data_IF_521528144982
#
_entry.id   IF_521528144982
#
_cell.length_a   1.000
_cell.length_b   1.000
_cell.length_c   1.000
_cell.angle_alpha   90.00
_cell.angle_beta   90.00
_cell.angle_gamma   90.00
#
_symmetry.space_group_name_H-M   'P 1'
#
loop_
_entity.id
_entity.type
_entity.pdbx_description
1 polymer ?
#
# COMPACT_ATOMS: atom_id res chain seq x y z
N UNK A 1 23.79 18.23 -4.92
CA UNK A 1 23.16 17.03 -5.59
C UNK A 1 21.28 17.66 -5.58
N UNK A 2 20.88 17.37 -6.61
CA UNK A 2 19.53 18.04 -6.97
C UNK A 2 18.56 17.73 -6.07
N UNK A 3 18.92 16.86 -4.87
CA UNK A 3 17.82 16.36 -3.97
C UNK A 3 18.81 16.65 -2.33
N UNK A 4 18.57 16.68 -1.66
CA UNK A 4 18.57 16.23 -0.41
C UNK A 4 18.39 15.19 0.15
N UNK A 5 19.15 14.20 0.89
CA UNK A 5 19.01 12.96 1.65
C UNK A 5 17.54 12.81 2.28
N UNK A 6 16.65 12.19 1.64
CA UNK A 6 15.39 11.86 2.30
C UNK A 6 14.97 10.62 1.58
N UNK A 7 13.79 10.30 2.42
CA UNK A 7 12.45 9.67 1.60
C UNK A 7 11.16 9.82 1.09
N UNK A 8 11.14 10.47 0.08
CA UNK A 8 9.85 10.95 -0.55
C UNK A 8 9.11 10.70 -1.93
N UNK A 9 8.26 10.70 -2.09
CA UNK A 9 7.64 11.10 -3.28
C UNK A 9 6.73 11.99 -3.84
N UNK A 10 7.19 12.50 -4.77
CA UNK A 10 6.86 13.60 -5.36
C UNK A 10 6.27 13.72 -6.94
N UNK A 11 5.24 14.18 -7.08
CA UNK A 11 5.08 13.96 -8.79
C UNK A 11 5.76 15.33 -9.50
N UNK A 12 6.04 14.73 -10.50
CA UNK A 12 7.48 15.69 -11.43
C UNK A 12 6.51 16.93 -11.71
N UNK A 13 5.50 17.14 -12.22
CA UNK A 13 4.16 18.34 -11.70
C UNK A 13 4.82 19.48 -10.87
N UNK A 14 5.19 18.53 -9.63
CA UNK A 14 5.32 19.92 -8.16
C UNK A 14 6.46 20.09 -8.48
N UNK A 15 7.77 19.95 -8.75
CA UNK A 15 8.77 20.39 -8.84
C UNK A 15 8.82 21.70 -9.71
N UNK A 16 9.73 22.64 -9.35
CA UNK A 16 9.49 23.96 -9.97
C UNK A 16 10.45 23.87 -11.29
N UNK A 17 10.37 25.27 -12.14
CA UNK A 17 10.53 24.73 -13.43
C UNK A 17 12.18 25.02 -13.92
N UNK A 18 12.47 25.45 -12.74
CA UNK A 18 13.76 25.61 -12.64
C UNK A 18 14.54 24.45 -11.67
N UNK A 19 14.10 23.20 -11.25
CA UNK A 19 14.41 22.75 -10.46
C UNK A 19 15.67 22.17 -11.13
N UNK A 20 16.53 21.41 -10.45
CA UNK A 20 18.07 21.08 -10.82
C UNK A 20 18.23 19.87 -12.00
N UNK A 21 17.10 19.00 -11.24
CA UNK A 21 16.59 17.54 -11.63
C UNK A 21 16.43 17.89 -13.31
N UNK A 22 16.37 18.76 -13.84
CA UNK A 22 15.27 19.15 -15.53
C UNK A 22 16.61 18.66 -16.02
N UNK A 23 18.02 19.81 -15.61
CA UNK A 23 18.98 19.73 -16.56
C UNK A 23 19.83 18.76 -16.43
N UNK A 24 19.58 17.87 -14.95
CA UNK A 24 20.43 16.78 -14.86
C UNK A 24 19.79 15.50 -15.78
N UNK A 25 18.26 15.37 -15.87
CA UNK A 25 17.80 14.82 -16.74
C UNK A 25 18.34 15.42 -18.36
N UNK A 26 18.14 16.34 -18.48
CA UNK A 26 18.51 16.76 -19.92
C UNK A 26 20.13 16.10 -20.30
N UNK A 27 21.19 16.51 -19.36
CA UNK A 27 22.48 15.96 -19.17
C UNK A 27 22.57 14.64 -19.68
N UNK A 28 21.45 13.68 -18.79
CA UNK A 28 21.41 12.17 -18.72
C UNK A 28 20.99 11.77 -20.36
N UNK A 29 20.32 12.65 -20.85
CA UNK A 29 19.82 12.10 -22.10
C UNK A 29 20.90 12.38 -23.29
N UNK A 30 21.47 13.58 -23.31
CA UNK A 30 22.54 13.72 -24.48
C UNK A 30 24.08 12.97 -23.88
N UNK A 31 24.16 12.36 -23.02
CA UNK A 31 25.70 11.00 -22.23
C UNK A 31 24.67 10.05 -22.86
N UNK A 32 23.27 9.84 -23.01
CA UNK A 32 22.44 8.55 -23.55
C UNK A 32 22.61 8.20 -24.82
N UNK A 33 22.37 9.55 -25.20
CA UNK A 33 22.88 9.70 -26.94
C UNK A 33 24.17 9.44 -27.57
N UNK A 34 25.03 10.21 -27.02
CA UNK A 34 26.28 9.59 -27.28
C UNK A 34 26.73 8.53 -27.23
N UNK A 35 26.49 7.70 -25.94
CA UNK A 35 26.81 6.20 -25.19
C UNK A 35 26.34 5.36 -26.56
N UNK A 36 24.96 5.45 -26.91
CA UNK A 36 24.53 5.26 -28.26
C UNK A 36 24.98 5.21 -29.58
N UNK A 37 25.20 6.09 -29.91
CA UNK A 37 26.10 6.44 -31.02
C UNK A 37 27.59 5.57 -31.23
N UNK A 38 28.08 5.97 -30.12
CA UNK A 38 29.37 4.97 -29.63
C UNK A 38 29.26 3.37 -29.92
N UNK A 39 28.26 2.92 -29.17
CA UNK A 39 27.95 1.58 -28.94
C UNK A 39 27.77 1.15 -30.52
N UNK A 40 26.61 1.93 -31.41
CA UNK A 40 26.38 1.29 -32.71
C UNK A 40 27.70 1.12 -33.11
N UNK A 41 28.53 2.16 -33.40
CA UNK A 41 29.87 1.71 -34.00
C UNK A 41 30.52 0.73 -34.05
N UNK A 42 30.39 -0.22 -32.86
CA UNK A 42 31.40 -0.94 -32.04
C UNK A 42 30.47 -2.54 -31.96
N UNK A 43 29.21 -2.69 -31.96
CA UNK A 43 28.56 -3.67 -31.69
C UNK A 43 28.44 -4.82 -32.38
N UNK A 44 29.18 -4.73 -33.55
CA UNK A 44 29.57 -5.58 -34.45
C UNK A 44 30.74 -6.70 -34.04
N UNK A 45 31.62 -5.89 -33.24
CA UNK A 45 32.49 -6.55 -32.57
C UNK A 45 32.32 -7.86 -31.51
N UNK A 46 31.12 -8.04 -31.11
CA UNK A 46 31.28 -8.12 -29.86
C UNK A 46 29.52 -8.39 -29.17
N UNK A 47 28.99 -9.48 -29.06
CA UNK A 47 27.11 -9.76 -28.76
C UNK A 47 26.89 -8.78 -27.48
N UNK A 48 28.59 -8.83 -26.30
CA UNK A 48 27.58 -7.97 -25.33
C UNK A 48 27.61 -6.23 -25.56
N UNK A 49 28.39 -6.06 -26.40
CA UNK A 49 28.53 -4.98 -27.39
C UNK A 49 26.91 -4.11 -27.19
N UNK A 50 26.55 -5.49 -28.49
CA UNK A 50 25.10 -5.04 -29.09
C UNK A 50 24.47 -5.91 -27.50
N UNK A 51 24.75 -6.16 -26.65
CA UNK A 51 23.10 -5.99 -25.24
C UNK A 51 23.31 -4.57 -24.40
N UNK A 52 24.76 -3.72 -24.71
CA UNK A 52 24.73 -2.95 -23.63
C UNK A 52 24.33 -1.46 -25.07
N UNK A 53 24.19 -1.68 -26.72
CA UNK A 53 23.36 -0.96 -26.95
C UNK A 53 22.20 -0.64 -26.90
N UNK A 54 21.56 -2.31 -26.94
CA UNK A 54 19.66 -2.69 -27.20
C UNK A 54 19.64 -1.71 -25.27
N UNK A 55 20.21 -2.32 -24.29
CA UNK A 55 19.78 -1.44 -22.93
C UNK A 55 19.75 0.08 -22.99
N UNK A 56 20.55 0.36 -23.62
CA UNK A 56 20.82 2.53 -23.79
C UNK A 56 20.02 2.17 -24.41
N UNK A 57 19.28 2.17 -25.47
CA UNK A 57 18.57 2.54 -26.29
C UNK A 57 17.07 2.20 -25.69
N UNK A 58 16.87 1.81 -25.01
CA UNK A 58 15.89 1.08 -24.05
C UNK A 58 15.50 2.07 -22.88
N UNK A 59 16.92 2.26 -22.13
CA UNK A 59 16.83 3.47 -21.15
C UNK A 59 17.10 4.43 -21.89
N UNK A 60 17.48 5.30 -22.76
CA UNK A 60 16.99 6.35 -23.27
C UNK A 60 15.48 6.90 -24.15
N UNK A 61 14.55 5.39 -24.28
CA UNK A 61 13.07 5.55 -24.79
C UNK A 61 12.64 6.06 -23.34
N UNK A 62 12.84 4.97 -22.42
CA UNK A 62 12.17 5.30 -21.02
C UNK A 62 12.01 6.69 -20.65
N UNK A 63 13.44 7.05 -20.71
CA UNK A 63 13.33 8.99 -20.24
C UNK A 63 12.98 9.99 -21.48
N UNK A 64 13.05 9.43 -22.03
CA UNK A 64 12.23 10.15 -23.18
C UNK A 64 10.62 9.90 -22.95
N UNK A 65 10.64 9.06 -22.88
CA UNK A 65 8.76 9.01 -22.73
C UNK A 65 8.60 9.21 -21.31
N UNK A 66 9.07 9.55 -20.40
CA UNK A 66 9.34 10.23 -19.11
C UNK A 66 9.59 11.71 -18.77
N UNK A 67 9.82 11.97 -19.68
CA UNK A 67 10.17 13.46 -20.12
C UNK A 67 8.94 14.17 -20.73
N UNK A 68 8.30 13.54 -21.46
CA UNK A 68 7.39 13.59 -22.54
C UNK A 68 6.22 13.77 -22.18
N UNK A 69 5.83 14.21 -20.96
CA UNK A 69 4.69 14.97 -20.36
C UNK A 69 3.65 15.43 -21.78
N UNK A 70 3.08 14.97 -22.70
CA UNK A 70 2.42 15.22 -23.48
C UNK A 70 0.92 16.50 -22.57
N UNK A 71 0.66 17.32 -22.76
CA UNK A 71 -0.40 18.05 -22.17
C UNK A 71 -2.20 17.57 -22.51
N UNK A 72 -2.04 16.45 -23.38
CA UNK A 72 -3.09 15.73 -23.91
C UNK A 72 -3.00 14.52 -23.54
N UNK A 73 -2.05 13.65 -23.12
CA UNK A 73 -2.19 12.32 -22.70
C UNK A 73 -2.45 12.21 -21.04
N UNK A 74 -3.74 12.34 -20.45
CA UNK A 74 -4.32 11.97 -19.19
C UNK A 74 -4.17 10.75 -18.86
N UNK A 75 -3.43 9.88 -19.13
CA UNK A 75 -3.59 8.34 -19.33
C UNK A 75 -1.93 8.14 -18.11
N UNK A 76 -1.21 8.85 -17.69
CA UNK A 76 -0.05 8.31 -17.50
C UNK A 76 0.42 9.31 -16.17
N UNK A 77 0.88 9.06 -15.24
CA UNK A 77 1.95 9.77 -14.18
C UNK A 77 3.62 9.81 -14.05
N UNK A 78 4.06 11.00 -14.28
CA UNK A 78 4.99 10.99 -13.86
C UNK A 78 5.54 11.21 -12.73
N UNK A 79 6.52 10.65 -11.83
CA UNK A 79 6.31 11.04 -10.39
C UNK A 79 8.56 10.14 -10.26
N UNK A 80 8.47 11.05 -9.14
CA UNK A 80 10.29 10.46 -8.64
C UNK A 80 10.18 9.91 -7.32
N UNK A 81 10.72 9.20 -6.75
CA UNK A 81 10.82 8.43 -5.23
C UNK A 81 12.26 8.80 -5.28
N UNK A 82 12.87 9.73 -4.35
CA UNK A 82 13.91 10.00 -3.61
C UNK A 82 14.84 9.20 -2.36
N UNK A 83 15.41 8.31 -2.39
CA UNK A 83 16.09 7.76 -1.23
C UNK A 83 17.34 8.51 -1.33
N UNK A 84 18.19 8.20 0.12
CA UNK A 84 19.40 8.34 0.32
C UNK A 84 20.46 8.52 -0.50
N UNK A 85 20.75 7.69 -1.17
CA UNK A 85 22.10 7.70 -2.35
C UNK A 85 21.09 7.48 -3.43
N UNK A 86 19.67 7.39 -3.86
CA UNK A 86 19.35 7.18 -5.34
C UNK A 86 18.16 7.82 -5.46
N UNK A 87 17.39 8.06 -6.97
CA UNK A 87 16.44 8.71 -7.26
C UNK A 87 15.87 7.62 -8.30
N UNK A 88 14.56 7.32 -7.98
CA UNK A 88 13.88 6.75 -9.19
C UNK A 88 12.83 7.36 -9.90
N UNK A 89 13.00 6.68 -11.24
CA UNK A 89 11.88 7.93 -12.02
C UNK A 89 11.11 7.04 -12.35
N UNK A 90 9.24 7.19 -11.88
CA UNK A 90 8.18 6.52 -12.17
C UNK A 90 7.48 7.18 -13.29
N UNK A 91 6.60 5.75 -14.20
CA UNK A 91 5.35 6.38 -15.06
C UNK A 91 4.58 5.22 -14.37
N UNK A 92 3.17 5.59 -14.07
CA UNK A 92 2.40 5.34 -13.40
C UNK A 92 1.24 5.25 -14.16
N UNK A 93 0.39 4.55 -15.17
CA UNK A 93 -0.42 4.68 -15.62
C UNK A 93 -1.83 4.71 -14.61
N UNK A 94 -2.57 6.07 -14.96
CA UNK A 94 -3.42 6.88 -14.02
C UNK A 94 -4.64 5.69 -14.12
N UNK A 95 -4.81 5.01 -15.10
CA UNK A 95 -6.02 3.78 -15.42
C UNK A 95 -5.77 2.38 -15.71
N UNK A 96 -5.77 1.27 -15.00
CA UNK A 96 -5.17 0.16 -15.67
C UNK A 96 -6.13 -0.45 -16.39
N UNK A 97 -7.44 -0.21 -16.35
CA UNK A 97 -8.48 -0.53 -17.76
C UNK A 97 -8.15 -1.01 -18.54
N UNK A 98 -7.61 0.23 -19.46
CA UNK A 98 -7.13 -0.20 -21.00
C UNK A 98 -6.46 -0.99 -21.32
N UNK A 99 -5.40 -1.38 -19.98
CA UNK A 99 -3.97 -1.95 -20.41
C UNK A 99 -4.88 -3.69 -20.38
N UNK A 100 -6.03 -3.77 -19.08
CA UNK A 100 -6.13 -5.33 -18.85
C UNK A 100 -7.03 -5.57 -19.61
N UNK A 101 -7.67 -4.92 -20.52
CA UNK A 101 -8.68 -4.64 -21.29
C UNK A 101 -8.09 -5.31 -22.79
N UNK A 102 -6.92 -4.86 -23.26
CA UNK A 102 -6.10 -5.24 -24.07
C UNK A 102 -5.75 -6.48 -24.32
N UNK A 103 -5.72 -6.32 -22.79
CA UNK A 103 -4.43 -8.09 -22.22
C UNK A 103 -5.65 -9.18 -22.84
N UNK A 104 -7.15 -8.54 -22.11
CA UNK A 104 -8.43 -9.68 -22.07
C UNK A 104 -8.99 -10.13 -23.47
N UNK A 105 -8.54 -8.87 -24.48
CA UNK A 105 -8.83 -8.94 -25.93
C UNK A 105 -8.33 -9.55 -27.12
N UNK A 106 -6.94 -10.11 -26.17
CA UNK A 106 -6.35 -11.59 -26.93
C UNK A 106 -7.11 -12.71 -27.25
N UNK A 107 -6.40 -13.71 -26.83
CA UNK A 107 -7.00 -15.11 -26.92
C UNK A 107 -8.47 -15.20 -26.07
N UNK A 108 -9.31 -15.87 -26.75
CA UNK A 108 -10.42 -15.84 -25.83
C UNK A 108 -10.66 -16.98 -24.98
N UNK A 109 -10.93 -16.73 -23.67
CA UNK A 109 -10.81 -17.46 -22.82
C UNK A 109 -11.70 -16.53 -21.50
N UNK A 110 -12.08 -18.00 -20.58
CA UNK A 110 -12.87 -17.25 -19.24
C UNK A 110 -12.17 -16.65 -18.06
N UNK A 111 -12.32 -15.65 -17.65
CA UNK A 111 -11.89 -14.92 -16.31
C UNK A 111 -12.78 -14.80 -15.30
N UNK A 112 -12.37 -15.52 -14.16
CA UNK A 112 -13.05 -16.02 -13.24
C UNK A 112 -12.22 -15.03 -11.78
N UNK A 113 -12.97 -13.97 -11.42
CA UNK A 113 -12.38 -13.22 -10.14
C UNK A 113 -13.23 -13.63 -8.98
N UNK A 114 -12.52 -13.99 -7.88
CA UNK A 114 -13.06 -14.17 -6.86
C UNK A 114 -12.25 -13.84 -5.64
N UNK A 115 -12.69 -12.63 -4.79
CA UNK A 115 -11.77 -12.20 -3.38
C UNK A 115 -13.11 -12.08 -2.66
N UNK A 116 -13.07 -12.21 -0.90
CA UNK A 116 -13.90 -11.46 -0.27
C UNK A 116 -14.13 -10.26 -0.04
N UNK A 117 -13.34 -9.09 -0.96
CA UNK A 117 -13.90 -7.99 -0.33
C UNK A 117 -13.45 -7.19 -1.71
N UNK A 118 -14.14 -7.77 -3.18
CA UNK A 118 -14.45 -7.17 -4.56
C UNK A 118 -15.47 -6.36 -4.31
N UNK A 119 -16.55 -5.88 -3.45
CA UNK A 119 -18.05 -5.08 -3.48
C UNK A 119 -18.00 -4.74 -2.00
N UNK A 120 -18.36 -3.54 -1.76
CA UNK A 120 -18.81 -2.58 -0.99
C UNK A 120 -20.70 -2.58 -0.80
N UNK A 121 -21.00 -3.57 -0.14
CA UNK A 121 -22.44 -3.70 0.27
C UNK A 121 -23.15 -4.35 -0.90
N UNK A 122 -22.37 -5.21 -1.58
CA UNK A 122 -22.88 -6.27 -2.58
C UNK A 122 -22.64 -5.33 -3.93
N UNK A 123 -22.01 -4.27 -3.79
CA UNK A 123 -21.92 -3.62 -5.29
C UNK A 123 -20.73 -3.19 -6.08
N UNK A 124 -20.45 -4.06 -6.76
CA UNK A 124 -19.22 -4.20 -7.67
C UNK A 124 -18.56 -3.65 -8.62
N UNK A 125 -19.50 -2.15 -9.07
CA UNK A 125 -19.25 -1.26 -9.56
C UNK A 125 -17.96 -0.50 -10.00
N UNK A 126 -17.54 -0.28 -7.98
CA UNK A 126 -15.86 -0.07 -8.12
C UNK A 126 -14.97 -0.49 -8.58
N UNK A 127 -14.72 -1.64 -8.50
CA UNK A 127 -13.65 -3.09 -9.02
C UNK A 127 -13.74 -3.47 -10.48
N UNK A 128 -14.90 -2.84 -10.74
CA UNK A 128 -15.56 -3.55 -12.29
C UNK A 128 -14.76 -2.39 -13.10
N UNK A 129 -15.29 -0.95 -12.46
CA UNK A 129 -14.80 -0.01 -13.71
C UNK A 129 -13.54 0.02 -12.96
N UNK A 130 -12.41 0.02 -11.89
CA UNK A 130 -10.81 0.24 -12.13
C UNK A 130 -10.38 -0.78 -13.27
N UNK A 131 -10.93 -2.37 -13.48
CA UNK A 131 -10.30 -3.30 -13.98
C UNK A 131 -11.08 -3.04 -15.43
N UNK A 132 -12.05 -2.15 -16.01
CA UNK A 132 -12.75 -2.21 -17.49
C UNK A 132 -13.61 -3.45 -17.60
N UNK A 133 -14.64 -3.73 -16.20
CA UNK A 133 -15.07 -4.89 -16.90
C UNK A 133 -16.11 -4.41 -16.79
N UNK A 134 -17.71 -5.18 -17.18
CA UNK A 134 -18.98 -5.36 -16.63
C UNK A 134 -19.00 -5.70 -14.89
N UNK A 135 -20.03 -5.12 -14.57
CA UNK A 135 -20.37 -5.01 -13.22
C UNK A 135 -21.92 -6.42 -13.18
N UNK A 136 -22.50 -6.61 -13.87
CA UNK A 136 -23.63 -7.16 -14.18
C UNK A 136 -23.32 -8.45 -14.01
N UNK A 137 -22.14 -9.39 -14.33
CA UNK A 137 -22.00 -10.47 -13.94
C UNK A 137 -21.10 -11.20 -12.95
N UNK A 138 -21.74 -10.26 -11.44
CA UNK A 138 -21.21 -10.48 -10.24
C UNK A 138 -22.06 -11.10 -9.36
N UNK A 139 -21.23 -11.98 -8.51
CA UNK A 139 -22.20 -12.72 -7.51
C UNK A 139 -21.63 -12.53 -5.81
N UNK A 140 -22.17 -11.90 -4.79
CA UNK A 140 -22.13 -11.95 -3.58
C UNK A 140 -22.32 -13.34 -2.85
N UNK A 141 -21.64 -13.72 -2.28
CA UNK A 141 -22.11 -14.94 -1.45
C UNK A 141 -21.46 -14.83 -0.52
N UNK A 142 -22.98 -15.16 1.31
CA UNK A 142 -22.93 -14.41 2.39
C UNK A 142 -21.93 -14.94 3.02
N UNK A 143 -20.75 -14.29 4.10
CA UNK A 143 -20.10 -15.02 5.14
C UNK A 143 -20.48 -16.39 5.34
N UNK A 144 -19.84 -17.99 5.97
CA UNK A 144 -20.22 -18.87 6.61
C UNK A 144 -20.24 -18.51 7.76
N UNK A 145 -19.65 -17.70 8.54
CA UNK A 145 -19.07 -16.70 9.80
C UNK A 145 -20.43 -16.42 10.67
N UNK A 146 -20.90 -16.98 12.04
CA UNK A 146 -21.78 -16.09 12.75
C UNK A 146 -21.40 -14.84 13.64
N UNK A 147 -20.81 -13.81 12.76
CA UNK A 147 -20.17 -12.52 13.06
C UNK A 147 -20.62 -12.12 14.84
N UNK A 148 -21.98 -12.48 14.99
CA UNK A 148 -22.99 -12.23 15.78
C UNK A 148 -22.80 -12.88 17.79
N UNK A 149 -22.11 -13.67 17.55
CA UNK A 149 -21.84 -14.71 18.20
C UNK A 149 -20.08 -15.25 18.54
N UNK A 150 -19.39 -14.98 17.57
CA UNK A 150 -17.35 -14.79 16.99
C UNK A 150 -17.04 -13.63 17.50
N UNK A 151 -18.04 -12.09 17.22
CA UNK A 151 -16.85 -11.06 17.29
C UNK A 151 -17.50 -10.26 17.90
N UNK A 152 -16.76 -9.18 18.79
CA UNK A 152 -17.18 -8.11 19.17
C UNK A 152 -16.51 -6.57 18.93
N UNK A 153 -17.41 -5.84 18.13
CA UNK A 153 -16.64 -4.52 17.74
C UNK A 153 -16.67 -3.63 19.17
N UNK A 154 -15.67 -3.04 19.64
CA UNK A 154 -15.15 -1.43 20.34
C UNK A 154 -14.99 -0.99 19.78
N UNK A 155 -15.54 0.82 19.65
CA UNK A 155 -15.30 1.63 19.26
C UNK A 155 -14.92 2.48 20.34
N UNK A 156 -13.85 3.05 20.57
CA UNK A 156 -13.84 3.95 22.20
C UNK A 156 -14.19 5.18 21.77
N UNK A 157 -14.91 6.37 22.69
CA UNK A 157 -15.56 7.69 22.77
C UNK A 157 -14.39 8.21 23.24
N UNK A 158 -14.13 9.84 22.95
CA UNK A 158 -13.52 10.48 23.72
C UNK A 158 -12.22 10.77 22.87
N UNK A 159 -11.56 10.08 22.08
CA UNK A 159 -10.38 9.74 21.41
C UNK A 159 -10.00 11.16 20.78
N UNK A 160 -9.01 11.91 20.60
CA UNK A 160 -8.79 12.85 20.48
C UNK A 160 -8.84 12.67 17.97
N UNK A 161 -8.94 14.09 17.50
CA UNK A 161 -8.66 13.49 16.39
C UNK A 161 -7.28 12.38 16.24
N UNK A 162 -7.34 11.75 14.75
CA UNK A 162 -6.01 11.18 14.67
C UNK A 162 -4.84 12.23 14.16
N UNK A 163 -5.01 13.19 13.98
CA UNK A 163 -3.85 14.47 13.38
C UNK A 163 -3.79 14.96 14.72
N UNK A 164 -4.44 14.94 15.80
CA UNK A 164 -4.09 15.68 17.26
C UNK A 164 -2.42 15.09 17.49
N UNK A 165 -1.24 15.75 18.62
CA UNK A 165 -0.41 15.31 18.78
C UNK A 165 -0.34 14.26 19.92
N UNK A 166 -1.72 14.40 20.49
CA UNK A 166 -1.39 13.42 21.71
C UNK A 166 -2.42 12.56 21.52
N UNK A 167 -3.08 12.02 20.01
CA UNK A 167 -3.89 11.01 19.84
C UNK A 167 -3.16 9.89 20.21
N UNK A 168 -2.29 9.04 19.75
CA UNK A 168 -1.50 8.20 20.36
C UNK A 168 -1.34 7.82 21.84
N UNK A 169 -0.90 9.27 22.33
CA UNK A 169 -0.90 8.86 24.11
C UNK A 169 -2.57 8.24 24.66
N UNK A 170 -3.63 9.38 24.25
CA UNK A 170 -4.97 8.98 24.14
C UNK A 170 -5.20 7.28 23.81
N UNK A 171 -4.98 7.46 22.85
CA UNK A 171 -5.32 5.31 22.31
C UNK A 171 -4.48 4.26 23.22
N UNK A 172 -3.22 4.73 23.77
CA UNK A 172 -2.03 3.80 24.18
C UNK A 172 -3.40 3.83 25.84
N UNK A 173 -3.99 4.68 26.61
CA UNK A 173 -4.53 4.37 27.87
C UNK A 173 -5.93 3.24 27.42
N UNK A 174 -6.51 3.61 26.31
CA UNK A 174 -7.49 2.44 26.05
C UNK A 174 -7.12 0.71 25.37
N UNK A 175 -6.14 0.44 24.84
CA UNK A 175 -5.16 -0.24 24.30
C UNK A 175 -4.68 -0.84 24.98
N UNK A 176 -4.03 -0.58 26.28
CA UNK A 176 -3.61 -0.87 27.14
C UNK A 176 -4.24 -2.00 28.05
N UNK A 177 -5.61 -1.90 28.53
CA UNK A 177 -6.47 -2.90 29.44
C UNK A 177 -6.97 -3.74 28.11
N UNK A 178 -6.93 -3.57 26.96
CA UNK A 178 -7.93 -4.30 26.38
C UNK A 178 -6.62 -5.55 26.04
N UNK A 179 -5.88 -4.69 25.21
CA UNK A 179 -4.59 -6.10 25.20
C UNK A 179 -4.17 -7.23 26.53
N UNK A 180 -4.48 -6.62 27.48
CA UNK A 180 -4.33 -7.46 29.05
C UNK A 180 -5.79 -8.43 29.25
N UNK A 181 -6.43 -7.74 28.69
CA UNK A 181 -7.88 -8.70 28.56
C UNK A 181 -7.92 -9.62 27.81
N UNK A 182 -7.48 -9.23 26.66
CA UNK A 182 -7.37 -10.20 25.84
C UNK A 182 -5.99 -11.71 26.17
N UNK A 183 -5.33 -11.25 26.90
CA UNK A 183 -4.34 -12.30 27.22
C UNK A 183 -3.18 -12.24 26.20
N UNK A 184 -3.32 -11.04 25.37
CA UNK A 184 -1.91 -11.00 24.20
C UNK A 184 -3.02 -11.31 23.08
N UNK A 185 -2.35 -12.27 22.41
CA UNK A 185 -3.07 -12.54 21.34
C UNK A 185 -3.43 -11.72 20.50
N UNK A 186 -2.66 -10.95 20.13
CA UNK A 186 -3.03 -9.14 19.45
C UNK A 186 -2.50 -8.79 18.25
N UNK A 187 -3.13 -8.31 17.27
CA UNK A 187 -2.52 -7.87 15.86
C UNK A 187 -3.24 -6.24 16.05
N UNK A 188 -1.77 -5.47 16.48
CA UNK A 188 -2.20 -3.58 16.48
C UNK A 188 -1.56 -3.30 15.05
N UNK A 189 -2.54 -3.27 14.07
CA UNK A 189 -2.63 -2.96 12.56
C UNK A 189 -2.89 -1.55 12.49
N UNK A 190 -1.63 -0.55 12.57
CA UNK A 190 -1.15 0.91 12.43
C UNK A 190 -1.51 1.33 11.23
N UNK A 191 -1.87 2.28 10.73
CA UNK A 191 -1.96 3.01 9.47
C UNK A 191 -0.49 3.66 9.10
N UNK A 192 0.41 3.64 9.99
CA UNK A 192 1.57 4.41 9.73
C UNK A 192 2.82 3.43 10.33
N UNK A 193 4.17 3.92 10.12
CA UNK A 193 5.19 3.49 10.53
C UNK A 193 5.58 3.92 11.95
N UNK A 194 5.12 5.54 11.82
CA UNK A 194 5.67 6.27 13.03
C UNK A 194 4.86 5.69 14.26
N UNK A 195 3.36 5.81 14.09
CA UNK A 195 2.44 4.82 15.01
C UNK A 195 2.92 3.15 15.97
N UNK A 196 3.24 2.29 14.52
CA UNK A 196 3.84 1.08 14.89
C UNK A 196 5.34 1.40 15.72
N UNK A 197 6.13 1.80 15.84
CA UNK A 197 7.29 2.92 16.33
C UNK A 197 6.92 3.09 17.91
N UNK A 198 5.88 4.28 17.94
CA UNK A 198 5.42 4.88 18.88
C UNK A 198 4.94 3.54 19.91
N UNK A 199 3.94 3.08 19.59
CA UNK A 199 3.38 1.81 20.25
C UNK A 199 4.17 0.56 20.64
N UNK A 200 4.89 0.35 19.79
CA UNK A 200 5.92 -0.93 19.95
C UNK A 200 6.79 -0.30 21.45
N UNK A 201 7.52 0.96 21.47
CA UNK A 201 8.43 1.56 22.36
C UNK A 201 7.29 1.64 23.78
N UNK A 202 6.41 1.75 23.86
CA UNK A 202 5.20 1.91 25.03
C UNK A 202 4.99 0.65 25.55
N UNK A 203 4.91 -0.56 24.32
CA UNK A 203 4.29 -1.66 24.94
C UNK A 203 6.03 -2.21 25.36
N UNK A 204 7.38 -2.08 24.87
CA UNK A 204 8.39 -2.64 25.41
C UNK A 204 9.03 -2.04 27.14
N UNK A 205 8.09 -1.01 27.11
CA UNK A 205 8.17 0.38 28.35
C UNK A 205 7.03 -0.88 29.50
N UNK A 206 5.94 -1.07 29.24
CA UNK A 206 4.99 -1.88 29.75
C UNK A 206 5.58 -3.02 30.06
N UNK A 207 6.37 -3.70 29.73
CA UNK A 207 6.65 -5.35 29.72
C UNK A 207 8.11 -4.99 30.59
N UNK A 208 8.77 -4.26 30.95
CA UNK A 208 9.99 -4.27 31.62
C UNK A 208 9.22 -3.32 33.42
N UNK A 209 8.21 -3.32 33.04
CA UNK A 209 8.06 -2.72 34.69
C UNK A 209 6.36 -3.72 34.64
N UNK A 210 5.85 -3.75 34.19
CA UNK A 210 4.72 -5.34 34.42
C UNK A 210 5.54 -6.71 34.40
N UNK A 211 5.00 -7.63 35.11
CA UNK A 211 5.06 -8.86 34.95
C UNK A 211 4.18 -9.88 33.71
N UNK A 212 5.00 -8.96 32.89
CA UNK A 212 4.26 -8.97 31.15
C UNK A 212 4.43 -9.96 30.59
N UNK A 213 4.17 -11.33 30.09
CA UNK A 213 4.85 -12.63 29.34
C UNK A 213 4.42 -12.59 27.75
N UNK A 214 3.61 -11.83 26.75
CA UNK A 214 3.49 -11.64 25.95
C UNK A 214 4.55 -10.99 24.99
N UNK A 215 5.13 -11.94 24.09
CA UNK A 215 6.09 -11.83 23.52
C UNK A 215 5.63 -10.59 22.29
N UNK A 216 6.81 -9.65 22.13
CA UNK A 216 6.07 -8.37 21.49
C UNK A 216 6.83 -8.74 20.01
N UNK A 217 6.37 -8.55 18.70
CA UNK A 217 6.57 -9.08 17.91
C UNK A 217 6.25 -7.37 17.12
N UNK A 218 7.07 -6.91 16.24
CA UNK A 218 7.47 -5.15 15.65
C UNK A 218 7.69 -5.43 14.08
N UNK A 219 7.07 -5.17 13.57
CA UNK A 219 7.30 -4.98 11.79
C UNK A 219 8.72 -4.04 11.65
N UNK A 220 9.43 -4.78 11.35
CA UNK A 220 11.12 -4.21 10.45
C UNK A 220 11.95 -4.97 11.60
N UNK A 221 12.14 -5.49 12.56
CA UNK A 221 12.72 -6.17 13.32
C UNK A 221 12.88 -8.19 13.47
N UNK A 222 12.39 -8.14 11.99
CA UNK A 222 12.14 -9.77 11.38
C UNK A 222 11.43 -9.61 9.86
N UNK A 223 11.91 -10.63 9.06
CA UNK A 223 11.05 -10.90 7.71
C UNK A 223 9.58 -11.21 8.24
N UNK A 224 8.88 -10.32 7.26
CA UNK A 224 7.23 -10.57 7.54
C UNK A 224 6.99 -12.31 7.67
N UNK A 225 7.30 -13.34 7.35
CA UNK A 225 7.43 -14.43 7.26
C UNK A 225 7.55 -15.06 8.56
N UNK A 226 8.59 -14.85 9.14
CA UNK A 226 9.24 -14.65 10.07
C UNK A 226 8.45 -14.37 11.51
N UNK A 227 7.98 -13.09 11.39
CA UNK A 227 7.00 -12.60 12.11
C UNK A 227 5.86 -13.31 12.85
N UNK A 228 5.02 -13.81 11.63
CA UNK A 228 4.12 -14.49 11.36
C UNK A 228 4.30 -15.94 12.38
N UNK A 229 5.06 -16.55 11.73
CA UNK A 229 5.41 -17.90 12.47
C UNK A 229 5.97 -17.20 13.93
N UNK A 230 6.04 -16.84 14.27
CA UNK A 230 6.82 -16.38 15.80
C UNK A 230 5.52 -16.30 16.69
N UNK A 231 4.73 -15.37 15.75
CA UNK A 231 3.26 -15.37 16.45
C UNK A 231 2.62 -16.59 16.66
N UNK A 232 2.42 -17.24 15.76
CA UNK A 232 1.88 -18.88 15.63
C UNK A 232 2.06 -19.28 17.03
N UNK A 233 3.76 -19.53 16.76
CA UNK A 233 4.27 -20.66 17.87
C UNK A 233 4.40 -20.16 19.35
N UNK A 234 4.49 -18.80 19.46
CA UNK A 234 4.15 -18.46 21.00
C UNK A 234 2.53 -18.22 21.79
N UNK A 235 1.61 -18.49 20.61
CA UNK A 235 -0.05 -18.39 21.01
C UNK A 235 -0.67 -17.29 21.94
N UNK A 236 0.55 -16.49 21.83
CA UNK A 236 -0.10 -15.00 23.05
C UNK A 236 0.67 -14.02 22.70
N UNK A 237 1.23 -13.85 21.58
CA UNK A 237 2.10 -12.43 21.19
C UNK A 237 1.35 -11.71 20.64
N UNK A 238 1.75 -10.22 20.74
CA UNK A 238 1.28 -8.68 20.88
C UNK A 238 2.11 -9.23 19.14
N UNK A 239 1.49 -8.57 17.62
CA UNK A 239 1.92 -8.07 16.67
C UNK A 239 1.79 -6.91 16.22
N UNK A 240 2.93 -5.93 16.24
CA UNK A 240 2.69 -4.19 15.60
C UNK A 240 3.11 -4.00 14.41
N UNK A 241 2.33 -3.51 13.34
CA UNK A 241 2.17 -4.09 11.75
C UNK A 241 1.81 -2.53 11.46
N UNK A 242 2.05 -2.24 10.30
CA UNK A 242 1.48 -1.41 9.15
C UNK A 242 0.54 -2.01 8.26
N UNK A 243 0.08 -1.82 7.15
CA UNK A 243 -0.66 -2.20 6.45
C UNK A 243 -0.28 -3.02 5.93
N UNK A 244 1.00 -3.58 5.45
CA UNK A 244 1.50 -4.96 5.13
C UNK A 244 1.39 -5.96 5.44
N UNK A 245 0.53 -6.05 6.80
CA UNK A 245 -0.29 -6.77 7.90
C UNK A 245 -1.57 -7.43 7.85
N UNK A 246 -1.85 -6.35 7.22
CA UNK A 246 -3.36 -6.26 6.61
C UNK A 246 -3.93 -7.44 6.04
N UNK A 247 -3.00 -8.00 4.95
CA UNK A 247 -3.99 -8.62 3.99
C UNK A 247 -2.85 -9.91 3.90
N UNK A 248 -3.33 -11.27 3.46
CA UNK A 248 -2.80 -12.42 3.32
C UNK A 248 -1.71 -13.01 4.70
N UNK A 249 -2.33 -12.62 5.79
CA UNK A 249 -2.24 -13.55 6.77
C UNK A 249 -3.34 -14.55 7.40
N UNK A 250 -3.00 -15.91 7.51
CA UNK A 250 -3.74 -16.87 8.16
C UNK A 250 -3.60 -16.88 9.32
N UNK A 251 -4.13 -16.79 10.19
CA UNK A 251 -3.54 -17.49 11.65
C UNK A 251 -5.12 -18.07 11.95
N UNK A 252 -4.97 -19.28 12.45
CA UNK A 252 -6.47 -19.82 12.80
C UNK A 252 -6.52 -20.18 14.18
N UNK A 253 -7.27 -20.54 14.91
CA UNK A 253 -7.63 -20.42 16.24
C UNK A 253 -6.93 -20.16 17.07
N UNK A 254 -7.18 -20.17 18.57
CA UNK A 254 -6.89 -18.99 19.66
C UNK A 254 -5.39 -18.25 19.60
N UNK A 255 -4.43 -18.58 18.55
CA UNK A 255 -3.43 -17.76 18.44
C UNK A 255 -3.60 -15.96 18.41
N UNK A 256 -5.08 -15.45 17.31
CA UNK A 256 -5.49 -14.14 17.50
C UNK A 256 -6.76 -14.13 17.86
N UNK A 257 -6.87 -13.42 19.31
CA UNK A 257 -8.38 -13.26 19.72
C UNK A 257 -8.45 -11.62 19.61
N UNK A 258 -7.64 -10.84 18.84
CA UNK A 258 -8.11 -9.21 19.29
C UNK A 258 -7.23 -8.65 18.05
N UNK A 259 -8.27 -7.36 17.64
CA UNK A 259 -7.62 -7.23 16.04
C UNK A 259 -7.62 -5.61 16.37
N UNK A 260 -6.34 -4.50 17.10
CA UNK A 260 -6.85 -3.39 17.05
C UNK A 260 -5.93 -2.20 15.84
N UNK A 261 -7.39 -1.36 15.03
CA UNK A 261 -6.69 -1.00 14.33
C UNK A 261 -6.92 0.54 14.63
N UNK A 262 -5.92 1.42 14.58
CA UNK A 262 -5.63 2.86 15.21
C UNK A 262 -6.25 3.88 14.86
N UNK A 263 -6.92 3.80 13.58
CA UNK A 263 -7.56 4.81 12.74
C UNK A 263 -8.28 3.94 11.55
N UNK A 264 -9.00 4.79 10.71
CA UNK A 264 -9.44 4.62 9.47
C UNK A 264 -8.18 3.96 8.71
N UNK A 265 -8.32 3.27 7.52
CA UNK A 265 -7.13 2.77 6.70
C UNK A 265 -7.42 3.86 5.17
N UNK A 266 -7.28 5.34 5.34
CA UNK A 266 -7.05 6.06 4.55
C UNK A 266 -6.06 6.35 3.65
N UNK A 267 -5.55 5.59 2.32
CA UNK A 267 -4.00 6.10 1.85
C UNK A 267 -3.76 7.26 1.98
N UNK A 268 -2.15 6.84 1.97
CA UNK A 268 -1.68 8.43 2.69
C UNK A 268 -2.07 9.90 1.48
N UNK A 269 -1.54 10.68 1.94
CA UNK A 269 -2.57 12.21 1.03
C UNK A 269 -1.58 12.66 -0.03
N UNK A 270 0.19 11.96 0.54
CA UNK A 270 1.37 12.25 -0.58
C UNK A 270 1.48 11.21 -1.05
N UNK A 271 0.53 10.42 -1.32
CA UNK A 271 1.15 9.49 -2.38
C UNK A 271 0.63 10.01 -4.19
N UNK A 272 1.68 10.72 -4.70
CA UNK A 272 1.62 11.31 -5.85
C UNK A 272 0.45 10.64 -6.97
N UNK A 273 0.64 9.15 -6.80
CA UNK A 273 -0.38 8.49 -7.95
C UNK A 273 -1.86 8.89 -7.93
N UNK A 274 -2.33 8.12 -6.29
CA UNK A 274 -3.08 8.68 -5.56
C UNK A 274 -3.98 10.35 -5.98
N UNK A 275 -2.69 11.33 -5.87
CA UNK A 275 -3.37 12.92 -5.57
C UNK A 275 -3.50 13.14 -7.14
N UNK A 276 -2.98 12.11 -8.65
CA UNK A 276 -3.16 12.27 -9.73
C UNK A 276 -4.60 11.94 -10.22
N UNK A 277 -4.99 10.51 -9.51
CA UNK A 277 -6.63 9.84 -9.59
C UNK A 277 -7.25 10.72 -8.84
N UNK A 278 -7.12 11.57 -7.74
CA UNK A 278 -8.14 12.44 -7.29
C UNK A 278 -8.27 13.34 -8.13
N UNK A 279 -7.31 14.25 -8.67
CA UNK A 279 -7.65 15.38 -9.59
C UNK A 279 -8.69 14.80 -10.46
N UNK A 280 -7.90 13.77 -11.37
CA UNK A 280 -9.09 13.51 -12.36
C UNK A 280 -10.46 12.78 -12.48
N UNK A 281 -10.83 12.19 -11.22
CA UNK A 281 -12.33 12.38 -10.70
C UNK A 281 -12.85 13.62 -10.73
N UNK A 282 -12.49 14.82 -9.76
CA UNK A 282 -12.39 16.03 -9.92
C UNK A 282 -13.34 16.55 -10.97
N UNK A 283 -11.95 16.78 -12.25
CA UNK A 283 -12.44 17.21 -13.35
C UNK A 283 -13.74 16.18 -14.18
N UNK A 284 -13.91 15.07 -14.06
CA UNK A 284 -14.78 14.36 -14.00
C UNK A 284 -16.46 14.83 -13.70
N UNK A 285 -16.23 15.83 -12.71
CA UNK A 285 -17.44 15.74 -11.66
C UNK A 285 -17.85 15.35 -10.70
N UNK A 286 -16.81 14.12 -10.44
CA UNK A 286 -16.52 13.07 -9.41
C UNK A 286 -16.39 13.38 -8.02
N UNK A 287 -16.76 12.65 -6.51
CA UNK A 287 -16.57 13.06 -5.42
C UNK A 287 -15.42 12.36 -5.02
N UNK A 288 -14.14 12.31 -5.06
CA UNK A 288 -12.93 12.01 -4.91
C UNK A 288 -13.02 10.93 -3.97
N UNK A 289 -13.61 11.76 -2.59
CA UNK A 289 -13.50 11.11 -1.52
C UNK A 289 -14.32 9.83 -1.56
N UNK A 290 -16.18 10.24 -2.43
CA UNK A 290 -16.97 9.04 -2.42
C UNK A 290 -17.10 8.15 -2.98
N UNK A 291 -16.19 8.27 -4.13
CA UNK A 291 -16.39 7.64 -5.56
C UNK A 291 -15.03 6.30 -5.55
N UNK A 292 -13.85 7.07 -4.19
CA UNK A 292 -12.54 6.29 -4.58
C UNK A 292 -11.93 6.33 -3.10
N UNK A 293 -11.80 7.23 -2.24
CA UNK A 293 -11.49 7.00 -0.94
C UNK A 293 -12.09 6.19 -0.03
N UNK A 294 -13.49 6.40 0.30
CA UNK A 294 -14.28 5.65 0.91
C UNK A 294 -14.14 3.88 0.41
N UNK A 295 -14.46 3.79 -0.80
CA UNK A 295 -14.54 2.40 -1.12
C UNK A 295 -13.16 1.64 -0.81
N UNK A 296 -12.20 2.28 -0.82
CA UNK A 296 -10.60 1.88 -0.45
C UNK A 296 -10.59 1.01 1.06
N UNK A 297 -10.83 2.51 1.61
CA UNK A 297 -10.90 2.72 3.40
C UNK A 297 -11.62 1.14 3.66
N UNK A 298 -12.49 1.20 3.24
CA UNK A 298 -13.91 0.14 3.44
C UNK A 298 -13.30 -1.05 2.75
N UNK A 299 -12.49 -1.27 1.99
CA UNK A 299 -12.40 -2.69 1.76
C UNK A 299 -10.86 -2.80 2.56
N UNK A 300 -10.37 -2.10 2.59
CA UNK A 300 -8.84 -2.51 3.87
C UNK A 300 -9.23 -3.09 5.04
N UNK A 301 -10.10 -2.00 5.70
CA UNK A 301 -10.97 -2.50 6.72
C UNK A 301 -11.38 -3.80 6.40
N UNK A 302 -12.15 -4.12 5.72
CA UNK A 302 -12.53 -5.22 5.64
C UNK A 302 -11.51 -6.46 5.92
N UNK A 303 -10.61 -6.13 5.16
CA UNK A 303 -9.08 -7.27 4.85
C UNK A 303 -8.57 -7.13 6.36
N UNK A 304 -8.71 -5.93 7.24
CA UNK A 304 -7.83 -6.42 8.23
C UNK A 304 -8.70 -6.83 9.41
N UNK A 305 -9.83 -6.35 9.47
CA UNK A 305 -10.43 -6.94 10.95
C UNK A 305 -11.05 -8.58 10.20
N UNK A 306 -10.96 -8.91 9.06
CA UNK A 306 -11.31 -10.12 8.42
C UNK A 306 -10.33 -10.75 9.29
N UNK A 307 -9.22 -10.52 9.67
CA UNK A 307 -8.03 -11.35 10.34
C UNK A 307 -8.47 -12.11 11.53
N UNK A 308 -9.76 -11.53 12.21
CA UNK A 308 -9.89 -11.82 13.31
C UNK A 308 -10.76 -13.73 13.52
N UNK A 309 -11.69 -13.37 12.42
CA UNK A 309 -12.03 -14.65 12.31
C UNK A 309 -12.16 -15.28 11.17
N UNK A 310 -11.39 -16.74 11.28
CA UNK A 310 -11.06 -17.37 9.83
C UNK A 310 -11.62 -18.59 10.07
N UNK A 311 -12.10 -19.20 11.06
CA UNK A 311 -13.02 -20.84 11.33
C UNK A 311 -14.02 -20.12 11.91
N UNK A 312 -15.15 -21.39 11.85
CA UNK A 312 -16.33 -21.42 12.74
C UNK A 312 -16.50 -21.16 14.56
N UNK A 313 -15.49 -21.54 15.00
CA UNK A 313 -14.74 -21.69 16.14
C UNK A 313 -13.87 -20.85 16.85
N UNK A 314 -13.72 -19.23 16.14
CA UNK A 314 -12.55 -18.36 16.25
C UNK A 314 -13.80 -17.62 16.94
N UNK A 315 -12.94 -16.73 18.19
CA UNK A 315 -13.57 -16.09 19.17
C UNK A 315 -12.63 -14.34 18.96
N UNK A 316 -13.17 -13.57 18.91
CA UNK A 316 -12.31 -12.17 19.74
C UNK A 316 -13.72 -10.91 19.32
#
# INVERSE_FOLDING_TARGET
LAFEPSNIKLPLAQLASDHPLHEALATLSAQLDTLILTLAAQAERAESLAACLRRACELHAALKNFQTEAPTQTDKICWIEVFAYTVQLHITPLSIAPIFEKQRAGTPRAWIFTSATLSVKGDFKHYAAQMGLAADRSISLPSPFDYAQQALLYVPQGLPQPAAPNFIDALWEVVLPVLEAAGGRAFVLCTTLRAVNQIAQRLRAVSQTRAWNFPLLVQGEASRGELLERFQQSGNAILVGSQSFWEGVDVRGGALSLVIIDKLPFAPPDDPVLAARLALLEQQGLSPFVDYQLPQAVIALKQGAGRLIRAETDRG
#
